data_IF_366340334620
#
_entry.id   IF_366340334620
#
_cell.length_a   1.000
_cell.length_b   1.000
_cell.length_c   1.000
_cell.angle_alpha   90.00
_cell.angle_beta   90.00
_cell.angle_gamma   90.00
#
_symmetry.space_group_name_H-M   'P 1'
#
loop_
_entity.id
_entity.type
_entity.pdbx_description
1 polymer ?
#
# COMPACT_ATOMS: atom_id res chain seq x y z
N UNK A 1 -9.49 21.12 4.54
CA UNK A 1 -8.74 21.17 3.43
C UNK A 1 -8.11 19.88 3.08
N UNK A 2 -9.33 19.45 1.79
CA UNK A 2 -9.32 18.41 1.47
C UNK A 2 -7.41 17.97 0.63
N UNK A 3 -7.31 16.70 0.95
CA UNK A 3 -5.92 16.05 0.11
C UNK A 3 -6.20 15.01 -0.94
N UNK A 4 -5.68 14.98 -1.95
CA UNK A 4 -4.84 13.79 -2.68
C UNK A 4 -3.81 13.24 -1.79
N UNK A 5 -3.92 12.15 -1.41
CA UNK A 5 -2.88 11.34 -0.40
C UNK A 5 -2.43 10.52 -1.66
N UNK A 6 -1.45 10.22 -2.54
CA UNK A 6 -1.05 9.95 -3.66
C UNK A 6 -0.21 9.08 -3.14
N UNK A 7 -0.15 7.32 -3.09
CA UNK A 7 0.48 6.16 -3.42
C UNK A 7 1.99 6.56 -4.47
N UNK A 8 3.04 7.09 -3.82
CA UNK A 8 4.04 7.51 -5.10
C UNK A 8 4.59 6.16 -5.29
N UNK A 9 4.80 5.32 -4.75
CA UNK A 9 6.06 4.13 -4.92
C UNK A 9 5.89 3.96 -6.95
N UNK A 10 5.01 3.39 -7.08
CA UNK A 10 5.04 3.24 -8.76
C UNK A 10 4.98 4.45 -9.77
N UNK A 11 4.96 5.43 -8.88
CA UNK A 11 5.13 7.48 -9.76
C UNK A 11 6.91 7.34 -9.61
N UNK A 12 6.92 6.86 -8.95
CA UNK A 12 8.86 7.02 -8.16
C UNK A 12 9.66 6.25 -9.47
N UNK A 13 9.06 5.04 -9.38
CA UNK A 13 9.58 4.14 -10.39
C UNK A 13 9.62 4.82 -11.95
N UNK A 14 8.59 5.17 -12.40
CA UNK A 14 8.26 5.71 -13.90
C UNK A 14 9.07 6.55 -13.91
N UNK A 15 9.11 7.79 -12.71
CA UNK A 15 9.83 8.97 -12.78
C UNK A 15 11.72 8.86 -13.09
N UNK A 16 11.66 8.28 -12.30
CA UNK A 16 13.42 7.53 -12.34
C UNK A 16 13.86 6.98 -14.04
N UNK A 17 12.89 6.69 -14.63
CA UNK A 17 12.89 5.89 -16.01
C UNK A 17 12.21 7.44 -17.23
N UNK A 18 12.24 8.12 -16.96
CA UNK A 18 11.95 9.44 -17.49
C UNK A 18 12.91 10.43 -17.40
N UNK A 19 14.15 10.23 -16.70
CA UNK A 19 15.22 10.84 -16.54
C UNK A 19 16.50 10.64 -17.60
N UNK A 20 16.15 9.53 -18.16
CA UNK A 20 16.82 8.75 -19.24
C UNK A 20 16.70 9.48 -20.84
N UNK A 21 17.94 9.87 -20.87
CA UNK A 21 18.13 10.35 -22.10
C UNK A 21 19.19 9.65 -23.24
N UNK A 22 18.81 9.16 -24.42
CA UNK A 22 20.52 8.94 -25.13
C UNK A 22 20.69 10.45 -26.07
N UNK A 23 22.11 10.54 -26.17
CA UNK A 23 22.79 11.50 -26.43
C UNK A 23 23.39 10.85 -27.17
N UNK A 24 23.83 10.81 -28.81
CA UNK A 24 24.63 10.51 -29.58
C UNK A 24 25.48 11.78 -29.64
N UNK A 25 26.57 11.07 -29.68
CA UNK A 25 28.51 11.80 -29.53
C UNK A 25 29.21 11.40 -30.78
N UNK A 26 28.53 10.49 -31.41
CA UNK A 26 29.09 10.40 -32.96
C UNK A 26 28.17 9.64 -33.57
N UNK A 27 28.27 9.26 -35.19
CA UNK A 27 27.15 8.72 -35.30
C UNK A 27 27.74 7.18 -35.18
N UNK A 28 26.25 6.51 -34.98
CA UNK A 28 25.52 5.54 -34.31
C UNK A 28 26.55 4.88 -33.05
N UNK A 29 27.21 6.07 -32.07
CA UNK A 29 27.42 6.06 -30.74
C UNK A 29 26.79 7.01 -29.49
N UNK A 30 26.27 6.54 -28.75
CA UNK A 30 25.07 6.81 -27.86
C UNK A 30 25.64 6.75 -26.76
N UNK A 31 25.17 7.77 -26.00
CA UNK A 31 25.29 7.46 -24.50
C UNK A 31 24.08 8.14 -23.61
N UNK A 32 24.08 6.98 -22.26
CA UNK A 32 22.87 7.46 -21.19
C UNK A 32 23.52 8.80 -20.60
N UNK A 33 22.54 9.49 -21.00
CA UNK A 33 22.48 10.74 -19.61
C UNK A 33 21.29 10.53 -18.73
N UNK A 34 21.66 11.47 -17.58
CA UNK A 34 20.18 11.53 -16.48
C UNK A 34 20.17 12.63 -16.34
N UNK A 35 18.96 13.33 -16.54
CA UNK A 35 18.22 14.36 -16.18
C UNK A 35 17.52 14.50 -14.77
N UNK A 36 17.62 13.98 -13.44
CA UNK A 36 17.00 14.34 -12.50
C UNK A 36 15.68 15.34 -12.21
N UNK A 37 16.31 16.50 -12.95
CA UNK A 37 15.17 17.56 -13.14
C UNK A 37 13.89 17.00 -14.01
N UNK A 38 14.13 16.23 -15.17
CA UNK A 38 13.02 15.62 -15.92
C UNK A 38 12.41 14.96 -14.66
N UNK A 39 12.58 14.20 -13.92
CA UNK A 39 11.98 12.81 -12.65
C UNK A 39 10.92 14.32 -11.58
N UNK A 40 12.09 15.50 -11.09
CA UNK A 40 11.11 16.11 -10.08
C UNK A 40 10.14 17.30 -11.16
N UNK A 41 10.22 17.18 -12.14
CA UNK A 41 9.19 18.31 -12.67
C UNK A 41 7.61 17.35 -13.49
N UNK A 42 7.82 15.75 -13.89
CA UNK A 42 7.22 14.87 -13.61
C UNK A 42 6.41 14.55 -12.76
N UNK A 43 7.26 14.26 -11.49
CA UNK A 43 6.34 14.43 -10.18
C UNK A 43 5.56 15.20 -9.90
N UNK A 44 6.01 16.49 -9.62
CA UNK A 44 5.38 17.67 -8.98
C UNK A 44 4.25 17.82 -10.31
N UNK A 45 4.25 17.71 -11.62
CA UNK A 45 3.16 17.98 -12.45
C UNK A 45 2.27 16.84 -12.14
N UNK A 46 2.74 16.23 -11.89
CA UNK A 46 1.35 14.17 -11.52
C UNK A 46 0.58 15.00 -10.20
N UNK A 47 1.54 15.25 -9.05
CA UNK A 47 0.83 15.56 -7.82
C UNK A 47 -0.17 16.60 -8.09
N UNK A 48 -0.01 17.76 -8.66
CA UNK A 48 -1.01 18.86 -8.87
C UNK A 48 -2.30 18.52 -10.14
N UNK A 49 -1.68 17.59 -11.19
CA UNK A 49 -2.98 17.22 -12.21
C UNK A 49 -3.74 16.23 -11.10
N UNK A 50 -3.16 15.31 -10.27
CA UNK A 50 -3.62 14.21 -9.42
C UNK A 50 -4.51 15.10 -8.70
N UNK A 51 -4.53 16.27 -7.73
CA UNK A 51 -5.12 17.05 -6.68
C UNK A 51 -6.48 17.61 -7.46
N UNK A 52 -5.64 17.92 -8.63
CA UNK A 52 -7.27 18.60 -9.69
C UNK A 52 -8.24 17.48 -9.84
N UNK A 53 -8.00 16.64 -10.67
CA UNK A 53 -8.76 14.99 -10.72
C UNK A 53 -9.62 15.11 -9.85
N UNK A 54 -9.34 15.21 -8.74
CA UNK A 54 -9.47 14.60 -7.13
C UNK A 54 -10.27 15.62 -6.35
N UNK A 55 -10.01 16.61 -7.26
CA UNK A 55 -10.88 18.72 -6.92
C UNK A 55 -10.32 18.37 -4.91
N UNK A 56 -9.22 17.92 -4.98
CA UNK A 56 -8.69 18.02 -3.71
C UNK A 56 -7.87 19.65 -3.36
N UNK A 57 -7.73 20.32 -2.48
CA UNK A 57 -7.18 21.22 -2.13
C UNK A 57 -5.72 21.44 -2.93
N UNK A 58 -5.29 20.59 -2.17
CA UNK A 58 -3.84 20.07 -1.80
C UNK A 58 -3.49 18.91 -2.17
N UNK A 59 -2.14 17.99 -2.55
CA UNK A 59 -1.41 17.15 -2.35
C UNK A 59 -0.48 16.80 -1.33
N UNK A 60 -0.61 15.29 -0.59
CA UNK A 60 0.65 14.71 0.10
C UNK A 60 1.07 13.40 -0.93
N UNK A 61 2.11 13.34 -1.16
CA UNK A 61 2.49 12.06 -1.72
C UNK A 61 3.05 11.12 -0.49
N UNK A 62 2.97 9.80 -0.65
CA UNK A 62 3.08 8.76 0.52
C UNK A 62 3.99 7.27 -0.49
N UNK A 63 4.70 7.25 0.60
CA UNK A 63 6.10 6.06 0.19
C UNK A 63 6.11 5.32 1.54
N UNK A 64 6.58 3.97 1.38
CA UNK A 64 6.79 2.80 2.12
C UNK A 64 8.61 3.82 2.77
N UNK A 65 8.37 3.17 4.25
CA UNK A 65 9.44 3.64 4.85
C UNK A 65 10.50 2.54 4.34
N UNK A 66 11.48 2.84 4.71
CA UNK A 66 13.12 1.97 4.44
C UNK A 66 13.38 1.05 5.46
N UNK A 67 13.03 -0.13 4.76
CA UNK A 67 13.87 -1.32 5.84
C UNK A 67 11.96 -2.37 5.70
N UNK A 68 12.34 -2.93 6.83
CA UNK A 68 11.39 -3.85 6.87
C UNK A 68 10.26 -3.12 7.30
N UNK A 69 9.05 -3.46 7.33
CA UNK A 69 7.70 -3.49 8.04
C UNK A 69 7.49 -4.28 8.97
N UNK A 70 6.45 -3.97 10.01
CA UNK A 70 6.18 -4.74 10.86
C UNK A 70 5.57 -6.13 10.41
N UNK A 71 5.64 -6.07 9.22
CA UNK A 71 4.71 -7.76 8.81
C UNK A 71 5.66 -8.60 8.98
N UNK A 72 7.03 -8.30 8.41
CA UNK A 72 8.02 -9.34 8.20
C UNK A 72 8.30 -9.79 9.74
N UNK A 73 8.16 -9.28 10.74
CA UNK A 73 8.45 -9.66 12.42
C UNK A 73 7.17 -10.92 12.57
N UNK A 74 5.55 -10.16 12.22
CA UNK A 74 4.69 -11.43 12.27
C UNK A 74 4.58 -12.78 11.55
N UNK A 75 5.46 -12.53 10.19
CA UNK A 75 4.75 -13.19 9.24
C UNK A 75 6.62 -12.88 8.24
N UNK A 76 7.80 -14.27 8.50
CA UNK A 76 9.21 -13.83 7.79
C UNK A 76 9.05 -14.13 6.61
N UNK A 77 8.12 -14.52 6.26
CA UNK A 77 7.78 -15.21 4.84
C UNK A 77 7.23 -14.15 4.00
N UNK A 78 6.53 -13.02 4.98
CA UNK A 78 5.86 -11.82 4.04
C UNK A 78 6.38 -11.49 2.66
N UNK A 79 6.11 -11.08 1.77
CA UNK A 79 6.30 -10.50 0.38
C UNK A 79 7.89 -11.31 -0.15
N UNK A 80 8.07 -12.53 0.50
CA UNK A 80 9.22 -13.60 0.16
C UNK A 80 9.24 -14.21 -1.38
N UNK A 81 7.83 -14.12 -1.87
CA UNK A 81 7.93 -14.54 -3.45
C UNK A 81 8.44 -13.66 -4.46
N UNK A 82 8.33 -12.33 -3.96
CA UNK A 82 8.58 -11.25 -4.82
C UNK A 82 10.01 -11.34 -5.84
N UNK A 83 9.52 -11.80 -6.96
CA UNK A 83 11.05 -11.53 -7.73
C UNK A 83 11.43 -10.33 -7.69
N UNK A 84 12.90 -10.78 -7.53
CA UNK A 84 13.98 -9.22 -6.99
C UNK A 84 14.17 -9.13 -8.56
N UNK A 85 13.26 -7.92 -9.00
CA UNK A 85 13.36 -7.08 -10.23
C UNK A 85 14.38 -6.42 -10.25
N UNK A 86 15.33 -5.99 -11.21
CA UNK A 86 16.43 -5.33 -11.89
C UNK A 86 15.80 -3.75 -11.27
N UNK A 87 16.20 -2.87 -10.32
CA UNK A 87 16.05 -1.42 -10.16
C UNK A 87 15.93 -0.11 -10.90
N UNK A 88 15.45 0.83 -12.07
CA UNK A 88 16.12 1.59 -12.22
C UNK A 88 17.53 2.32 -11.74
N UNK A 89 18.27 2.19 -12.50
CA UNK A 89 19.60 2.92 -11.54
C UNK A 89 19.48 4.14 -10.87
N UNK A 90 18.27 5.29 -11.60
CA UNK A 90 18.41 6.27 -10.78
C UNK A 90 17.31 6.39 -9.62
N UNK A 91 16.88 5.47 -9.27
CA UNK A 91 15.51 5.14 -8.47
C UNK A 91 15.70 5.50 -7.29
N UNK A 92 16.76 5.11 -6.89
CA UNK A 92 17.03 5.83 -5.19
C UNK A 92 17.89 7.17 -5.42
N UNK A 93 18.41 7.77 -6.66
CA UNK A 93 18.56 9.22 -6.54
C UNK A 93 17.75 10.41 -6.95
N UNK A 94 16.01 10.19 -7.75
CA UNK A 94 14.96 10.03 -7.75
C UNK A 94 14.62 9.96 -6.27
N UNK A 95 14.37 9.37 -5.56
CA UNK A 95 13.61 9.19 -4.51
C UNK A 95 14.68 10.42 -3.33
N UNK A 96 15.90 10.24 -3.14
CA UNK A 96 16.30 11.53 -2.58
C UNK A 96 16.09 12.80 -2.61
N UNK A 97 16.05 13.18 -4.55
CA UNK A 97 15.94 14.57 -4.77
C UNK A 97 14.45 15.03 -4.45
N UNK A 98 13.66 13.82 -4.85
CA UNK A 98 12.27 14.31 -4.51
C UNK A 98 11.45 14.20 -3.00
N UNK A 99 12.24 13.48 -1.95
CA UNK A 99 12.04 13.57 -0.30
C UNK A 99 12.54 15.31 -0.34
N UNK A 100 13.83 15.72 -0.88
CA UNK A 100 14.26 17.33 -0.77
C UNK A 100 13.24 18.12 -0.94
N UNK A 101 12.22 17.62 -1.94
CA UNK A 101 11.61 19.02 -2.89
C UNK A 101 10.09 19.11 -2.66
N UNK A 102 9.28 17.79 -2.82
CA UNK A 102 7.94 17.33 -2.36
C UNK A 102 7.33 17.07 -1.36
N UNK A 103 5.89 17.21 -1.13
CA UNK A 103 5.48 16.91 0.10
C UNK A 103 5.86 15.28 0.13
N UNK A 104 6.72 14.76 0.52
CA UNK A 104 6.47 13.28 0.41
C UNK A 104 6.77 12.79 1.92
N UNK A 105 5.64 11.92 2.58
CA UNK A 105 5.93 11.02 3.94
C UNK A 105 5.88 9.76 3.62
N UNK A 106 6.05 9.43 5.01
CA UNK A 106 6.13 8.16 5.40
C UNK A 106 5.79 7.88 7.08
N UNK A 107 5.59 6.60 7.40
CA UNK A 107 5.53 6.46 8.49
C UNK A 107 6.47 5.44 8.78
N UNK A 108 7.47 5.36 10.27
CA UNK A 108 8.14 4.31 9.72
C UNK A 108 7.89 3.02 10.50
N UNK A 109 8.49 2.10 9.75
CA UNK A 109 8.42 0.61 9.67
C UNK A 109 6.49 0.23 9.38
N UNK A 110 6.02 0.95 8.99
CA UNK A 110 4.63 0.41 7.85
C UNK A 110 4.68 0.57 6.55
N UNK A 111 3.98 -0.23 5.71
CA UNK A 111 3.89 0.09 4.41
C UNK A 111 2.81 1.57 3.76
N UNK A 112 2.96 1.83 2.82
CA UNK A 112 2.54 3.25 1.90
C UNK A 112 1.02 3.02 2.67
N UNK A 113 0.86 1.82 1.98
CA UNK A 113 -1.19 1.71 2.35
C UNK A 113 -1.43 2.02 3.24
N UNK A 114 -0.51 1.39 4.66
CA UNK A 114 -1.00 1.79 6.21
C UNK A 114 -0.81 3.39 6.20
N UNK A 115 0.53 4.28 5.64
CA UNK A 115 0.40 5.65 5.90
C UNK A 115 -0.62 6.45 4.84
N UNK A 116 -1.56 5.71 3.91
CA UNK A 116 -2.26 6.15 3.16
C UNK A 116 -3.94 6.03 3.79
N UNK A 117 -3.90 4.82 4.35
CA UNK A 117 -5.52 5.36 5.34
C UNK A 117 -5.42 5.91 6.35
N UNK A 118 -3.55 5.97 7.03
CA UNK A 118 -4.15 6.70 8.40
C UNK A 118 -4.44 8.11 7.99
N UNK A 119 -3.51 9.15 6.77
CA UNK A 119 -3.81 9.90 6.35
C UNK A 119 -5.20 10.49 5.70
N UNK A 120 -5.92 9.41 5.27
CA UNK A 120 -7.70 9.45 5.17
C UNK A 120 -8.15 9.32 5.79
N UNK A 121 -7.84 8.89 7.19
CA UNK A 121 -9.15 8.46 8.42
C UNK A 121 -8.76 10.17 9.31
N UNK A 122 -8.05 11.04 8.47
CA UNK A 122 -7.73 12.63 8.91
C UNK A 122 -8.82 13.53 8.52
N UNK A 123 -9.32 13.36 7.25
CA UNK A 123 -10.29 13.88 6.82
C UNK A 123 -11.20 13.26 5.67
N UNK A 124 -12.56 13.14 5.88
CA UNK A 124 -13.28 12.68 5.21
C UNK A 124 -13.26 12.74 3.57
N UNK A 125 -12.40 14.08 3.63
CA UNK A 125 -12.70 14.57 2.00
C UNK A 125 -11.47 14.30 1.19
N UNK A 126 -10.66 13.65 1.93
CA UNK A 126 -9.52 13.42 1.31
C UNK A 126 -9.59 12.23 0.49
N UNK A 127 -8.83 11.94 -0.65
CA UNK A 127 -8.76 11.01 -1.51
C UNK A 127 -7.44 10.19 -1.63
N UNK A 128 -7.56 9.13 -1.26
CA UNK A 128 -6.37 8.20 -1.81
C UNK A 128 -6.27 7.67 -3.15
N UNK A 129 -5.19 8.22 -3.81
CA UNK A 129 -4.99 7.73 -5.36
C UNK A 129 -3.58 6.90 -5.50
N UNK A 130 -4.05 5.82 -5.67
CA UNK A 130 -3.65 4.87 -5.90
C UNK A 130 -4.30 3.28 -7.20
N UNK A 131 -3.30 2.89 -7.92
CA UNK A 131 -4.05 1.60 -8.64
C UNK A 131 -3.99 0.05 -7.86
N UNK A 132 -3.74 0.41 -6.37
CA UNK A 132 -3.64 -0.58 -5.63
C UNK A 132 -5.19 -1.27 -5.52
N UNK A 133 -5.35 -2.50 -5.13
CA UNK A 133 -6.64 -2.97 -5.16
C UNK A 133 -7.36 -3.07 -3.78
N UNK A 134 -5.54 -3.24 -2.63
CA UNK A 134 -5.95 -3.90 -1.77
C UNK A 134 -6.30 -2.76 -0.53
N UNK A 135 -6.37 -1.45 -1.12
CA UNK A 135 -6.80 -0.41 -0.73
C UNK A 135 -8.41 0.08 -0.56
N UNK A 136 -9.15 -1.20 -0.58
CA UNK A 136 -10.21 -1.44 -0.89
C UNK A 136 -10.72 -1.62 0.60
N UNK A 137 -10.10 -2.40 1.29
CA UNK A 137 -10.37 -3.32 2.71
C UNK A 137 -10.40 -2.58 3.69
N UNK A 138 -10.80 -0.76 3.49
CA UNK A 138 -11.02 -0.09 4.26
C UNK A 138 -12.01 0.96 3.59
N UNK A 139 -12.59 1.90 4.44
CA UNK A 139 -13.22 2.87 4.29
C UNK A 139 -12.47 4.20 3.74
N UNK A 140 -12.99 4.21 2.12
CA UNK A 140 -12.38 5.15 1.60
C UNK A 140 -12.89 6.04 0.58
N UNK A 141 -12.29 7.12 -0.19
CA UNK A 141 -12.49 7.56 -1.50
C UNK A 141 -11.14 7.58 -2.09
N UNK A 142 -11.64 6.21 -3.27
CA UNK A 142 -10.30 5.64 -4.02
C UNK A 142 -10.54 6.52 -5.80
N UNK A 143 -9.28 7.04 -5.61
CA UNK A 143 -9.06 7.31 -7.24
C UNK A 143 -8.49 6.45 -8.10
N UNK A 144 -8.22 5.63 -9.21
CA UNK A 144 -7.64 4.76 -10.00
C UNK A 144 -7.31 5.88 -11.04
N UNK A 145 -5.48 6.54 -10.91
CA UNK A 145 -5.63 7.44 -12.18
C UNK A 145 -5.13 6.80 -14.00
N UNK A 146 -4.91 5.24 -13.68
CA UNK A 146 -4.78 4.61 -14.93
C UNK A 146 -6.09 4.88 -15.61
N UNK A 147 -7.55 4.41 -14.41
CA UNK A 147 -8.83 4.14 -15.18
C UNK A 147 -9.58 5.50 -15.18
N UNK A 148 -9.23 6.95 -14.61
CA UNK A 148 -9.95 7.87 -14.36
C UNK A 148 -11.05 7.56 -13.75
N UNK A 149 -10.90 7.06 -12.93
CA UNK A 149 -12.37 6.87 -11.86
C UNK A 149 -12.06 6.86 -10.24
N UNK A 150 -12.88 7.67 -10.12
CA UNK A 150 -13.08 7.76 -8.39
C UNK A 150 -14.15 6.69 -8.05
N UNK A 151 -13.89 6.40 -6.89
CA UNK A 151 -14.99 5.21 -6.29
C UNK A 151 -14.87 5.33 -4.61
N UNK A 152 -15.96 5.41 -3.79
CA UNK A 152 -16.09 5.47 -2.16
C UNK A 152 -16.53 4.31 -2.43
N UNK A 153 -15.51 3.61 -1.38
CA UNK A 153 -15.58 2.21 -0.55
C UNK A 153 -16.47 2.29 0.68
N UNK A 154 -17.52 1.79 0.55
CA UNK A 154 -18.24 1.82 1.99
C UNK A 154 -17.77 0.81 2.88
N UNK A 155 -18.37 0.91 4.12
CA UNK A 155 -18.20 0.26 5.29
C UNK A 155 -18.47 -0.89 4.74
N UNK A 156 -19.54 -1.29 4.38
CA UNK A 156 -20.00 -3.23 3.95
C UNK A 156 -18.87 -3.50 2.85
N UNK A 157 -18.79 -2.94 1.83
CA UNK A 157 -17.68 -2.98 0.72
C UNK A 157 -16.16 -3.43 1.30
N UNK A 158 -15.69 -2.79 2.13
CA UNK A 158 -14.68 -2.37 2.94
C UNK A 158 -14.11 -4.01 4.01
N UNK A 159 -15.48 -4.55 4.30
CA UNK A 159 -15.24 -5.41 5.33
C UNK A 159 -15.40 -6.74 4.74
N UNK A 160 -16.41 -6.69 3.36
CA UNK A 160 -16.16 -8.13 2.76
C UNK A 160 -15.38 -8.04 1.88
N UNK A 161 -14.71 -7.34 1.43
CA UNK A 161 -13.25 -7.42 0.97
C UNK A 161 -12.02 -7.86 1.69
N UNK A 162 -12.27 -7.56 2.90
CA UNK A 162 -11.14 -7.66 3.99
C UNK A 162 -11.34 -9.08 4.15
N UNK A 163 -12.30 -9.55 5.03
CA UNK A 163 -12.88 -11.25 4.98
C UNK A 163 -12.72 -11.99 3.78
N UNK A 164 -12.76 -11.52 2.35
CA UNK A 164 -12.43 -12.11 1.10
C UNK A 164 -10.75 -12.23 1.30
N UNK A 165 -10.03 -11.79 1.71
CA UNK A 165 -8.80 -11.74 1.57
C UNK A 165 -8.31 -12.35 2.68
N UNK A 166 -8.84 -12.72 3.85
CA UNK A 166 -8.64 -13.88 5.20
C UNK A 166 -9.13 -14.98 4.41
N UNK A 167 -10.29 -15.12 4.24
CA UNK A 167 -10.17 -16.33 3.08
C UNK A 167 -9.85 -17.26 2.40
N UNK A 168 -9.52 -16.03 1.08
CA UNK A 168 -8.18 -17.26 -0.32
C UNK A 168 -6.99 -16.59 0.18
N UNK A 169 -6.98 -15.48 0.68
CA UNK A 169 -5.29 -15.42 1.15
C UNK A 169 -4.88 -14.50 0.06
N UNK A 170 -3.60 -13.97 0.17
CA UNK A 170 -2.89 -13.03 -0.75
C UNK A 170 -1.76 -13.60 -1.47
N UNK A 171 -1.34 -14.15 -2.45
CA UNK A 171 -0.10 -15.04 -2.89
C UNK A 171 0.75 -13.81 -3.57
N UNK A 172 0.34 -12.58 -3.81
CA UNK A 172 1.20 -11.40 -3.90
C UNK A 172 2.37 -11.05 -2.32
N UNK A 173 1.60 -10.99 -1.36
CA UNK A 173 2.11 -11.02 -0.23
C UNK A 173 2.17 -12.35 0.44
N UNK A 174 2.21 -13.26 -0.22
CA UNK A 174 3.41 -14.56 0.37
C UNK A 174 2.31 -14.87 1.56
N UNK A 175 0.80 -14.48 1.40
CA UNK A 175 0.33 -15.58 2.24
C UNK A 175 -1.12 -16.39 2.43
N UNK A 176 -1.53 -17.33 2.91
CA UNK A 176 -2.39 -18.16 2.28
C UNK A 176 -3.19 -18.01 2.94
N UNK A 177 -4.81 -17.97 2.39
CA UNK A 177 -5.86 -18.43 3.35
C UNK A 177 -6.88 -19.66 3.69
N UNK A 178 -7.49 -19.55 4.26
CA UNK A 178 -8.43 -21.19 4.29
C UNK A 178 -8.29 -22.28 2.91
N UNK A 179 -7.45 -23.71 3.72
CA UNK A 179 -7.47 -24.57 2.86
C UNK A 179 -9.16 -24.80 2.02
N UNK A 180 -8.70 -25.01 0.93
CA UNK A 180 -10.41 -25.14 0.38
C UNK A 180 -11.68 -24.47 0.14
N UNK A 181 -10.83 -22.55 0.46
CA UNK A 181 -11.66 -21.75 0.31
C UNK A 181 -11.20 -21.26 -1.11
N UNK A 182 -11.88 -20.99 -2.65
CA UNK A 182 -11.76 -20.10 -3.32
C UNK A 182 -12.85 -18.77 -3.59
N UNK A 183 -12.21 -18.03 -4.53
CA UNK A 183 -13.25 -16.70 -4.52
C UNK A 183 -14.39 -17.28 -4.59
N UNK A 184 -15.07 -18.11 -5.14
CA UNK A 184 -16.79 -18.51 -5.33
C UNK A 184 -17.12 -18.99 -3.77
N UNK A 185 -16.38 -19.75 -3.45
CA UNK A 185 -16.63 -20.24 -1.73
C UNK A 185 -16.51 -19.06 -0.89
N UNK A 186 -15.83 -18.04 -0.77
CA UNK A 186 -15.53 -17.20 -0.29
C UNK A 186 -16.52 -15.93 -0.10
N UNK A 187 -16.91 -15.57 -1.61
CA UNK A 187 -18.24 -15.01 -1.83
C UNK A 187 -19.20 -15.42 -1.21
N UNK A 188 -19.55 -16.36 -0.88
CA UNK A 188 -21.27 -17.02 -0.39
C UNK A 188 -20.94 -17.43 0.99
N UNK A 189 -19.86 -17.53 1.70
CA UNK A 189 -20.06 -17.17 2.93
C UNK A 189 -19.90 -15.50 3.38
N UNK A 190 -19.50 -14.79 2.60
CA UNK A 190 -19.69 -13.54 2.99
C UNK A 190 -20.97 -13.01 2.80
N UNK A 191 -21.49 -13.55 1.65
CA UNK A 191 -23.15 -13.29 1.53
C UNK A 191 -24.20 -13.87 2.71
N UNK A 192 -23.53 -15.24 3.22
CA UNK A 192 -24.14 -15.62 3.85
C UNK A 192 -24.13 -15.16 5.66
N UNK A 193 -23.45 -14.00 5.42
CA UNK A 193 -23.18 -12.86 6.50
C UNK A 193 -21.88 -13.39 7.64
N UNK A 194 -21.21 -14.11 7.02
CA UNK A 194 -19.81 -14.77 8.19
C UNK A 194 -19.14 -13.72 8.74
N UNK A 195 -19.22 -13.73 9.93
CA UNK A 195 -18.31 -12.89 10.71
C UNK A 195 -16.90 -13.34 10.68
N UNK A 196 -15.60 -11.69 11.37
CA UNK A 196 -14.95 -12.24 11.06
C UNK A 196 -14.26 -13.18 12.44
N UNK A 197 -15.07 -13.70 13.32
CA UNK A 197 -14.89 -14.51 14.54
C UNK A 197 -15.26 -16.01 14.06
N UNK A 198 -16.30 -15.91 13.04
CA UNK A 198 -16.41 -17.15 12.36
C UNK A 198 -15.31 -17.83 11.18
N UNK A 199 -14.79 -16.89 11.06
CA UNK A 199 -13.39 -17.35 9.74
C UNK A 199 -12.32 -17.76 10.59
N UNK A 200 -12.22 -16.84 12.21
CA UNK A 200 -11.16 -17.26 12.95
C UNK A 200 -11.26 -18.81 13.38
N UNK A 201 -12.80 -19.20 14.02
CA UNK A 201 -13.00 -20.38 14.05
C UNK A 201 -13.16 -22.00 13.03
N UNK A 202 -13.11 -21.06 11.86
CA UNK A 202 -12.96 -22.19 10.55
C UNK A 202 -11.68 -22.23 10.51
N UNK A 203 -10.36 -21.92 11.06
CA UNK A 203 -8.73 -22.13 11.10
C UNK A 203 -8.53 -22.57 12.10
N UNK A 204 -9.28 -22.74 13.10
CA UNK A 204 -9.08 -24.16 14.28
C UNK A 204 -9.20 -25.35 13.84
N UNK A 205 -10.66 -25.00 13.24
CA UNK A 205 -11.54 -26.36 13.05
C UNK A 205 -10.27 -26.98 11.62
N UNK A 206 -10.25 -26.68 10.82
CA UNK A 206 -9.08 -27.26 9.82
C UNK A 206 -7.64 -27.32 10.41
N UNK A 207 -7.59 -27.43 11.71
CA UNK A 207 -6.10 -27.57 12.47
C UNK A 207 -4.85 -27.07 12.19
N UNK A 208 -5.38 -25.96 11.59
CA UNK A 208 -4.35 -24.54 11.68
C UNK A 208 -4.22 -23.49 12.88
N UNK A 209 -5.11 -23.88 13.74
CA UNK A 209 -5.15 -22.74 15.18
C UNK A 209 -5.23 -21.36 14.72
N UNK A 210 -5.30 -20.78 16.35
CA UNK A 210 -5.49 -19.51 16.31
C UNK A 210 -4.24 -18.47 15.74
N UNK A 211 -3.28 -18.88 16.08
CA UNK A 211 -1.81 -18.10 15.40
C UNK A 211 -1.90 -17.97 14.06
N UNK A 212 -2.23 -19.01 13.52
CA UNK A 212 -2.24 -18.87 12.06
C UNK A 212 -3.08 -17.68 11.63
N UNK A 213 -4.23 -18.36 12.08
CA UNK A 213 -5.30 -16.68 11.77
C UNK A 213 -5.08 -15.35 11.92
N UNK A 214 -4.26 -15.08 13.81
CA UNK A 214 -3.43 -13.98 13.82
C UNK A 214 -2.61 -13.32 12.59
N UNK A 215 -1.66 -14.30 12.25
CA UNK A 215 -0.73 -14.28 11.37
C UNK A 215 -1.36 -13.49 10.45
N UNK A 216 -1.93 -14.21 10.05
CA UNK A 216 -2.59 -14.01 8.49
C UNK A 216 -3.79 -12.89 8.62
N UNK A 217 -4.39 -11.89 9.55
CA UNK A 217 -4.89 -10.97 9.98
C UNK A 217 -4.21 -9.74 9.57
N UNK A 218 -3.11 -9.80 10.14
CA UNK A 218 -2.33 -8.66 11.13
C UNK A 218 -0.99 -8.56 9.34
N UNK A 219 -1.41 -9.61 8.57
CA UNK A 219 -0.61 -9.55 7.42
C UNK A 219 -1.71 -8.44 6.08
N UNK A 220 -2.82 -8.99 6.42
CA UNK A 220 -4.02 -8.67 5.62
C UNK A 220 -4.10 -7.26 5.94
N UNK A 221 -4.62 -6.74 7.56
CA UNK A 221 -5.14 -5.83 8.03
C UNK A 221 -4.01 -4.41 7.58
N UNK A 222 -4.64 -3.29 6.51
CA UNK A 222 -3.74 -2.20 6.24
C UNK A 222 -3.85 -1.69 7.76
N UNK A 223 -3.12 -1.33 8.28
CA UNK A 223 -3.31 0.35 9.61
C UNK A 223 -4.22 1.16 9.20
N UNK A 224 -5.08 1.78 10.51
CA UNK A 224 -5.52 2.94 10.20
C UNK A 224 -4.92 3.76 11.52
N UNK A 225 -5.74 4.79 11.83
CA UNK A 225 -5.44 5.45 12.52
C UNK A 225 -5.26 5.41 14.26
N UNK A 226 -6.81 4.64 14.71
CA UNK A 226 -7.12 3.96 15.19
C UNK A 226 -6.18 2.95 16.57
N UNK A 227 -5.36 2.02 15.00
CA UNK A 227 -4.74 0.85 15.55
C UNK A 227 -2.97 1.23 15.55
N UNK A 228 -2.56 2.44 15.36
CA UNK A 228 -1.32 2.71 15.14
C UNK A 228 -1.37 4.36 15.78
N UNK A 229 -0.65 4.54 17.21
CA UNK A 229 -0.04 5.60 18.18
C UNK A 229 1.07 5.50 18.51
N UNK A 230 2.05 6.79 18.17
CA UNK A 230 3.39 6.79 18.81
C UNK A 230 4.64 6.11 18.18
N UNK A 231 4.52 4.89 17.15
CA UNK A 231 5.36 3.77 16.84
C UNK A 231 4.78 2.56 17.53
N UNK A 232 3.29 2.68 17.99
CA UNK A 232 2.96 1.29 18.65
C UNK A 232 1.82 0.75 18.02
N UNK A 233 1.80 -0.42 17.43
CA UNK A 233 0.62 -0.70 16.54
C UNK A 233 -0.59 -1.93 17.53
N UNK A 234 -1.87 -1.89 17.43
CA UNK A 234 -2.77 -2.70 17.84
C UNK A 234 -2.99 -3.76 16.91
N UNK A 235 -2.79 -4.88 17.18
CA UNK A 235 -2.85 -6.45 16.40
C UNK A 235 -4.64 -7.01 16.78
N UNK A 236 -4.58 -8.14 16.34
CA UNK A 236 -5.83 -9.06 16.71
C UNK A 236 -5.58 -9.28 17.93
N UNK A 237 -6.93 -8.90 18.47
CA UNK A 237 -7.52 -9.29 19.86
C UNK A 237 -6.31 -8.23 20.98
N UNK A 238 -5.88 -7.42 20.98
CA UNK A 238 -6.24 -6.04 21.33
C UNK A 238 -4.57 -6.28 21.89
N UNK A 239 -3.77 -7.16 21.32
CA UNK A 239 -2.16 -7.58 21.02
C UNK A 239 -1.72 -5.96 21.57
N UNK A 240 -0.32 -5.76 21.62
CA UNK A 240 0.09 -4.68 20.71
C UNK A 240 1.48 -5.05 20.79
N UNK A 241 2.23 -4.19 19.30
CA UNK A 241 3.63 -4.33 18.54
C UNK A 241 4.40 -3.05 19.06
N UNK A 242 5.63 -2.74 19.61
CA UNK A 242 6.26 -1.49 19.53
C UNK A 242 7.07 -1.72 18.42
N UNK A 243 6.58 -0.58 17.28
CA UNK A 243 7.54 -0.74 15.83
C UNK A 243 8.89 -0.05 15.84
N UNK A 244 9.00 0.48 17.16
CA UNK A 244 10.35 1.36 17.21
C UNK A 244 11.61 0.37 17.63
N UNK A 245 10.88 -0.89 18.01
CA UNK A 245 12.43 -2.17 18.67
C UNK A 245 12.86 -2.21 17.15
N UNK A 246 12.72 -2.10 15.99
CA UNK A 246 12.69 -2.29 14.85
C UNK A 246 13.58 -1.74 14.10
N UNK A 247 13.62 -0.43 14.43
CA UNK A 247 14.57 0.73 14.18
C UNK A 247 15.57 0.45 14.40
N UNK A 248 16.76 -0.20 14.11
CA UNK A 248 17.87 -0.40 13.59
C UNK A 248 18.63 -0.38 12.18
#
# INVERSE_FOLDING_TARGET
MSRAIIDVDSFLYRASLTCKELVEIQPGIFYEVYNLNTSLHYLTTLGKELAQRTNCDEYVMVTGGVGKNFRYHINPDYKSNRKKVAKPIMLDKVRELAFSKLPIVYTPNLEADDTCRILAEEDRDNVIVSIDKDLSTFTAKLYNPDKDSMRYISPTQAESNFKRQLLTGDKCDGYSGLPGVGPATADKLILGGITIDDIAQMYIDKGLGIEEFEKIYNCAKIIGKNDYKDGVITLYGGKTLDTRIFAN
#
